data_IF_364874963660
#
_entry.id   IF_364874963660
#
_cell.length_a   1.000
_cell.length_b   1.000
_cell.length_c   1.000
_cell.angle_alpha   90.00
_cell.angle_beta   90.00
_cell.angle_gamma   90.00
#
_symmetry.space_group_name_H-M   'P 1'
#
loop_
_entity.id
_entity.type
_entity.pdbx_description
1 polymer ?
#
# COMPACT_ATOMS: atom_id res chain seq x y z
N UNK A 1 -18.57 -6.52 18.38
CA UNK A 1 -18.32 -5.80 17.60
C UNK A 1 -16.99 -5.98 17.47
N UNK A 2 -16.20 -7.12 16.93
CA UNK A 2 -14.74 -7.60 17.00
C UNK A 2 -13.90 -6.69 15.95
N UNK A 3 -13.10 -5.16 15.95
CA UNK A 3 -12.87 -4.97 15.08
C UNK A 3 -11.11 -6.11 14.89
N UNK A 4 -11.40 -6.52 14.01
CA UNK A 4 -10.12 -8.04 13.10
C UNK A 4 -8.84 -6.94 12.98
N UNK A 5 -8.06 -7.90 13.86
CA UNK A 5 -6.75 -7.29 13.41
C UNK A 5 -5.93 -7.62 12.56
N UNK A 6 -6.01 -6.29 11.54
CA UNK A 6 -5.31 -6.63 10.23
C UNK A 6 -3.83 -7.28 10.37
N UNK A 7 -3.76 -8.49 9.37
CA UNK A 7 -2.49 -9.03 9.46
C UNK A 7 -1.19 -7.94 9.87
N UNK A 8 -0.70 -8.39 10.99
CA UNK A 8 0.69 -7.56 11.87
C UNK A 8 1.87 -7.94 10.87
N UNK A 9 1.96 -8.92 9.97
CA UNK A 9 3.37 -9.57 9.27
C UNK A 9 3.60 -9.19 8.45
N UNK A 10 2.47 -8.53 7.19
CA UNK A 10 3.10 -8.17 5.71
C UNK A 10 3.64 -6.62 6.50
N UNK A 11 3.02 -5.80 7.17
CA UNK A 11 3.03 -4.45 7.43
C UNK A 11 5.19 -4.45 8.38
N UNK A 12 5.32 -5.42 9.25
CA UNK A 12 6.59 -5.56 9.33
C UNK A 12 7.91 -6.05 7.99
N UNK A 13 6.89 -6.97 7.57
CA UNK A 13 8.13 -7.16 6.68
C UNK A 13 8.20 -6.01 5.42
N UNK A 14 7.35 -4.99 5.14
CA UNK A 14 7.18 -3.50 4.35
C UNK A 14 8.23 -3.06 4.99
N UNK A 15 8.12 -2.95 6.20
CA UNK A 15 8.63 -2.04 7.10
C UNK A 15 10.45 -2.18 7.71
N UNK A 16 10.70 -3.74 7.12
CA UNK A 16 12.07 -4.38 7.02
C UNK A 16 12.87 -3.90 5.74
N UNK A 17 12.24 -3.92 4.91
CA UNK A 17 13.08 -3.73 3.58
C UNK A 17 13.16 -2.24 3.23
N UNK A 18 12.52 -1.51 4.16
CA UNK A 18 13.11 0.50 3.68
C UNK A 18 14.51 0.69 3.89
N UNK A 19 15.14 0.36 4.69
CA UNK A 19 16.67 0.71 4.85
C UNK A 19 17.87 0.87 3.94
N UNK A 20 17.96 0.36 3.20
CA UNK A 20 18.64 0.30 2.28
C UNK A 20 19.22 0.61 0.77
N UNK A 21 19.06 2.16 0.68
CA UNK A 21 20.10 2.66 -0.70
C UNK A 21 19.84 3.97 -0.40
N UNK A 22 20.36 4.87 -0.03
CA UNK A 22 20.58 6.07 0.05
C UNK A 22 21.91 6.67 -0.78
N UNK A 23 21.92 7.61 -2.10
CA UNK A 23 23.22 8.09 -2.15
C UNK A 23 22.73 9.53 -1.13
N UNK A 24 24.70 9.58 -1.17
CA UNK A 24 25.25 10.55 -0.70
C UNK A 24 25.02 11.79 -1.35
N UNK A 25 23.89 12.63 -1.43
CA UNK A 25 23.95 14.26 -2.13
C UNK A 25 24.51 15.07 -0.60
N UNK A 26 25.02 16.50 -1.26
CA UNK A 26 25.47 17.43 -1.04
C UNK A 26 24.32 18.22 -0.60
N UNK A 27 24.66 19.43 0.50
CA UNK A 27 23.80 19.92 1.01
C UNK A 27 22.95 20.88 0.73
N UNK A 28 22.26 20.62 -0.01
CA UNK A 28 20.76 21.34 -0.67
C UNK A 28 19.69 21.00 0.24
N UNK A 29 19.04 21.81 0.19
CA UNK A 29 17.75 21.67 0.70
C UNK A 29 16.70 19.95 0.46
N UNK A 30 17.23 19.62 1.15
CA UNK A 30 16.67 18.01 1.07
C UNK A 30 15.24 17.73 2.50
N UNK A 31 14.10 17.00 1.46
CA UNK A 31 12.94 17.57 2.75
C UNK A 31 12.46 15.96 2.66
N UNK A 32 11.78 15.55 3.33
CA UNK A 32 10.86 14.35 3.62
C UNK A 32 9.61 14.15 3.83
N UNK A 33 9.33 13.29 2.87
CA UNK A 33 7.48 13.35 2.60
C UNK A 33 7.14 11.91 3.33
N UNK A 34 5.94 11.80 4.09
CA UNK A 34 5.14 10.94 4.71
C UNK A 34 3.75 11.43 3.89
N UNK A 35 3.01 10.22 3.84
CA UNK A 35 1.54 10.38 3.45
C UNK A 35 1.19 8.83 3.71
N UNK A 36 -0.39 9.32 3.81
CA UNK A 36 -1.19 8.31 3.65
C UNK A 36 -3.10 8.53 3.45
N UNK A 37 -3.57 7.52 2.38
CA UNK A 37 -4.82 7.84 1.83
C UNK A 37 -5.77 6.91 1.48
N UNK A 38 -6.60 7.18 0.41
CA UNK A 38 -7.08 6.12 0.29
C UNK A 38 -7.79 6.02 -1.53
N UNK A 39 -8.04 4.87 -1.77
CA UNK A 39 -8.46 5.03 -3.31
C UNK A 39 -9.80 4.39 -3.40
N UNK A 40 -10.84 5.02 -4.57
CA UNK A 40 -12.15 3.97 -4.85
C UNK A 40 -11.74 2.29 -5.48
N UNK A 41 -10.45 2.10 -5.89
CA UNK A 41 -10.46 0.85 -5.65
C UNK A 41 -10.35 -0.15 -4.20
N UNK A 42 -10.34 0.89 -3.57
CA UNK A 42 -10.79 0.29 -1.80
C UNK A 42 -9.24 0.01 -1.43
N UNK A 43 -8.48 0.78 -1.78
CA UNK A 43 -6.75 0.74 -0.65
C UNK A 43 -6.52 1.46 0.02
N UNK A 44 -5.70 1.12 1.08
CA UNK A 44 -5.00 2.19 1.73
C UNK A 44 -3.57 2.75 1.04
N UNK A 45 -3.56 3.87 0.84
CA UNK A 45 -2.40 4.72 0.21
C UNK A 45 -1.25 4.76 1.37
N UNK A 46 -0.30 4.45 0.87
CA UNK A 46 0.66 4.76 2.09
C UNK A 46 2.38 5.26 1.06
N UNK A 47 2.90 6.47 1.48
CA UNK A 47 3.49 7.37 0.45
C UNK A 47 4.72 7.90 1.68
N UNK A 48 5.92 7.34 1.13
CA UNK A 48 7.25 7.95 1.46
C UNK A 48 7.98 8.93 0.45
N UNK A 49 8.40 10.02 0.55
CA UNK A 49 9.46 10.64 -0.69
C UNK A 49 10.42 11.29 0.04
N UNK A 50 10.81 12.07 -0.88
CA UNK A 50 12.59 12.86 -0.63
C UNK A 50 12.20 13.81 -1.63
N UNK A 51 12.22 15.41 -1.48
CA UNK A 51 12.20 16.63 -2.76
C UNK A 51 14.30 16.64 -2.44
N UNK A 52 14.80 16.84 -3.33
CA UNK A 52 15.99 17.47 -3.66
C UNK A 52 15.93 18.17 -5.28
N UNK A 53 16.22 19.54 -4.76
CA UNK A 53 15.88 20.68 -6.02
C UNK A 53 14.85 20.87 -6.68
N UNK A 54 14.32 20.12 -7.39
CA UNK A 54 13.28 20.29 -8.34
C UNK A 54 12.35 18.90 -8.74
N UNK A 55 13.53 17.77 -7.62
CA UNK A 55 12.74 16.97 -8.09
C UNK A 55 12.07 16.03 -6.66
N UNK A 56 11.10 15.08 -6.95
CA UNK A 56 10.62 14.24 -6.04
C UNK A 56 10.85 12.73 -6.08
N UNK A 57 11.87 11.90 -5.69
CA UNK A 57 11.89 10.84 -5.36
C UNK A 57 11.11 10.06 -4.41
N UNK A 58 10.27 9.18 -4.59
CA UNK A 58 9.58 8.51 -3.39
C UNK A 58 9.57 6.85 -3.89
N UNK A 59 8.72 6.29 -2.31
CA UNK A 59 8.37 4.80 -2.57
C UNK A 59 7.06 4.90 -1.87
N UNK A 60 6.01 4.14 -3.00
CA UNK A 60 4.56 4.01 -2.47
C UNK A 60 3.93 2.44 -2.08
N UNK A 61 3.69 2.09 -1.20
CA UNK A 61 2.28 0.59 -0.92
C UNK A 61 1.16 1.04 -1.64
N UNK A 62 0.03 0.67 -1.75
CA UNK A 62 -1.25 0.47 -1.81
C UNK A 62 -1.84 -1.43 -1.85
N UNK A 63 -2.31 -0.99 -0.60
CA UNK A 63 -2.68 -2.33 0.37
C UNK A 63 -4.37 -2.28 0.66
N UNK A 64 -4.82 -3.55 -0.61
CA UNK A 64 -6.32 -3.71 -0.76
C UNK A 64 -7.47 -3.67 0.42
N UNK A 65 -8.16 -2.69 0.83
CA UNK A 65 -9.28 -3.13 1.84
C UNK A 65 -10.66 -2.43 2.17
N UNK A 66 -11.38 -3.34 2.16
CA UNK A 66 -11.46 -4.64 2.07
C UNK A 66 -10.86 -5.72 1.34
N UNK A 67 -10.13 -7.15 1.63
CA UNK A 67 -10.22 -8.12 0.63
C UNK A 67 -11.04 -8.94 0.61
N UNK A 68 -11.80 -8.97 1.32
CA UNK A 68 -12.93 -10.06 1.29
C UNK A 68 -13.14 -11.43 2.38
N UNK A 69 -11.97 -11.32 2.73
CA UNK A 69 -11.64 -12.42 3.33
C UNK A 69 -11.95 -12.33 4.88
N UNK A 70 -12.28 -13.74 5.48
CA UNK A 70 -13.62 -13.97 6.46
C UNK A 70 -12.23 -14.96 7.48
N UNK A 71 -12.49 -14.47 8.53
CA UNK A 71 -11.99 -15.81 9.62
C UNK A 71 -10.43 -16.00 9.73
N UNK A 72 -9.92 -16.80 10.32
CA UNK A 72 -8.42 -17.21 10.60
C UNK A 72 -7.07 -17.49 9.18
N UNK A 73 -6.83 -16.88 8.90
CA UNK A 73 -5.91 -16.73 8.31
C UNK A 73 -4.87 -18.10 8.10
N UNK A 74 -4.64 -18.65 6.94
CA UNK A 74 -4.09 -19.69 6.86
C UNK A 74 -2.78 -19.57 5.44
N UNK A 75 -2.27 -19.54 5.46
CA UNK A 75 -0.89 -19.95 4.23
C UNK A 75 -0.33 -21.31 4.17
N UNK A 76 -0.34 -22.03 4.78
CA UNK A 76 0.67 -23.53 4.57
C UNK A 76 -0.60 -24.76 4.73
N UNK A 77 -1.82 -24.57 4.34
CA UNK A 77 -2.64 -25.30 4.63
C UNK A 77 -3.23 -25.33 2.79
N UNK A 78 -2.78 -26.82 1.81
CA UNK A 78 -3.34 -27.00 0.85
C UNK A 78 -4.84 -26.76 0.47
N UNK A 79 -5.30 -26.27 -0.87
CA UNK A 79 -6.65 -26.29 -1.15
C UNK A 79 -7.37 -27.73 -1.12
N UNK A 80 -6.45 -28.50 -1.33
CA UNK A 80 -6.73 -29.88 -1.42
C UNK A 80 -7.12 -30.56 0.12
N UNK A 81 -6.38 -30.25 1.44
CA UNK A 81 -6.10 -30.53 2.57
C UNK A 81 -7.06 -31.00 3.32
N UNK A 82 -8.20 -29.90 3.12
CA UNK A 82 -9.51 -30.11 4.12
C UNK A 82 -10.78 -30.06 2.91
N UNK A 83 -11.64 -31.12 2.39
CA UNK A 83 -12.43 -30.62 1.46
C UNK A 83 -13.97 -30.64 2.41
N UNK A 84 -14.10 -30.26 3.51
CA UNK A 84 -15.45 -30.01 3.37
C UNK A 84 -16.13 -29.77 3.15
N UNK A 85 -17.27 -29.43 3.33
CA UNK A 85 -18.37 -29.15 2.16
C UNK A 85 -18.76 -27.73 2.35
N UNK A 86 -18.13 -26.65 2.00
CA UNK A 86 -19.02 -25.75 1.23
C UNK A 86 -18.93 -24.36 0.59
N UNK A 87 -19.35 -24.52 -0.52
CA UNK A 87 -18.73 -23.22 -1.47
C UNK A 87 -18.34 -22.08 -1.07
N UNK A 88 -16.52 -22.23 -1.11
CA UNK A 88 -15.76 -21.78 -0.46
C UNK A 88 -16.11 -20.07 -1.40
N UNK A 89 -16.15 -18.75 -1.46
CA UNK A 89 -16.28 -17.72 -1.77
C UNK A 89 -14.76 -17.52 -1.86
N UNK A 90 -14.28 -17.68 -3.56
CA UNK A 90 -12.97 -17.40 -3.45
C UNK A 90 -13.18 -15.67 -4.02
N UNK A 91 -12.43 -15.32 -4.37
CA UNK A 91 -11.32 -14.18 -5.02
C UNK A 91 -9.94 -14.06 -5.17
N UNK A 92 -9.86 -12.36 -5.43
CA UNK A 92 -8.05 -12.09 -6.11
C UNK A 92 -7.99 -10.67 -5.59
N UNK A 93 -7.04 -10.33 -4.81
CA UNK A 93 -6.83 -8.87 -5.10
C UNK A 93 -5.57 -8.40 -5.02
N UNK A 94 -5.35 -7.42 -5.44
CA UNK A 94 -3.47 -6.86 -5.74
C UNK A 94 -3.13 -5.67 -4.58
N UNK A 95 -1.72 -6.16 -3.83
CA UNK A 95 -1.37 -4.35 -3.21
C UNK A 95 -0.25 -4.52 -4.33
N UNK A 96 -0.14 -3.39 -4.36
CA UNK A 96 1.13 -2.20 -5.57
C UNK A 96 2.13 -1.75 -4.70
N UNK A 97 3.42 -1.79 -5.29
CA UNK A 97 4.68 -1.47 -4.48
C UNK A 97 5.58 -0.83 -5.59
N UNK A 98 5.35 0.54 -5.51
CA UNK A 98 5.58 1.44 -6.73
C UNK A 98 7.02 2.25 -6.03
N UNK A 99 7.76 2.81 -7.13
CA UNK A 99 8.64 3.92 -7.49
C UNK A 99 8.03 5.15 -7.79
N UNK A 100 8.51 6.08 -7.08
CA UNK A 100 7.90 7.54 -7.80
C UNK A 100 8.94 8.63 -8.32
N UNK A 101 8.78 9.19 -9.32
CA UNK A 101 9.46 9.99 -9.69
C UNK A 101 8.64 11.36 -9.91
N UNK A 102 9.14 12.36 -9.75
CA UNK A 102 7.89 13.86 -9.94
C UNK A 102 9.02 15.15 -9.80
N UNK A 103 8.47 15.91 -10.47
CA UNK A 103 8.95 17.23 -10.71
C UNK A 103 8.39 18.61 -10.44
N UNK A 104 8.87 19.56 -9.75
CA UNK A 104 7.91 20.69 -9.31
C UNK A 104 8.12 21.74 -10.69
N UNK A 105 7.20 21.74 -10.97
CA UNK A 105 7.06 23.02 -11.89
C UNK A 105 6.68 24.25 -11.02
N UNK A 106 6.30 24.23 -10.17
CA UNK A 106 5.67 25.52 -9.46
C UNK A 106 6.32 25.19 -7.81
N UNK A 107 6.53 26.04 -7.35
CA UNK A 107 7.01 25.96 -5.60
C UNK A 107 6.06 25.24 -5.01
N UNK A 108 4.82 24.94 -5.16
CA UNK A 108 4.22 24.38 -4.51
C UNK A 108 3.24 23.17 -5.16
N UNK A 109 3.57 23.13 -6.07
CA UNK A 109 2.50 21.75 -7.14
C UNK A 109 3.99 21.07 -7.58
N UNK A 110 3.69 19.40 -7.93
CA UNK A 110 4.52 18.93 -7.81
C UNK A 110 3.53 17.70 -8.94
N UNK A 111 4.36 17.14 -9.73
CA UNK A 111 3.73 16.32 -10.93
C UNK A 111 4.41 14.78 -10.92
N UNK A 112 3.76 13.82 -11.08
CA UNK A 112 5.07 12.74 -11.17
C UNK A 112 4.48 11.40 -11.63
N UNK A 113 5.34 10.13 -12.12
CA UNK A 113 4.45 9.07 -12.90
C UNK A 113 5.25 8.05 -11.67
N UNK A 114 4.78 7.33 -11.29
CA UNK A 114 5.13 5.65 -10.63
C UNK A 114 5.12 4.44 -11.05
N UNK A 115 5.91 3.71 -11.14
CA UNK A 115 6.10 2.04 -12.02
C UNK A 115 6.60 1.23 -11.14
N UNK A 116 6.10 0.13 -11.14
CA UNK A 116 6.23 -0.61 -9.91
C UNK A 116 5.53 -2.09 -9.96
N UNK A 117 5.19 -3.03 -8.98
CA UNK A 117 5.09 -4.42 -8.68
C UNK A 117 4.03 -5.00 -8.07
N UNK A 118 2.72 -5.25 -8.97
CA UNK A 118 1.30 -5.31 -7.79
C UNK A 118 1.32 -7.23 -7.82
N UNK A 119 2.02 -7.91 -6.84
CA UNK A 119 1.83 -9.07 -6.56
C UNK A 119 0.02 -9.28 -6.13
N UNK A 120 -0.36 -10.37 -7.09
CA UNK A 120 -1.67 -11.02 -6.91
C UNK A 120 -1.98 -11.90 -5.77
N UNK A 121 -2.48 -11.79 -4.87
CA UNK A 121 -2.96 -13.27 -3.48
C UNK A 121 -4.60 -13.41 -3.94
N UNK A 122 -4.31 -14.56 -4.22
CA UNK A 122 -5.94 -15.17 -4.65
C UNK A 122 -5.98 -15.94 -3.25
N UNK A 123 -7.38 -15.94 -2.75
CA UNK A 123 -8.11 -16.46 -0.90
C UNK A 123 -9.14 -17.09 -1.66
N UNK A 124 -9.22 -17.79 -0.65
CA UNK A 124 -10.19 -18.83 -0.64
C UNK A 124 -11.07 -18.98 1.03
N UNK A 125 -12.31 -18.62 1.10
CA UNK A 125 -12.98 -18.55 2.33
C UNK A 125 -13.91 -19.80 2.93
N UNK A 126 -13.64 -20.28 3.40
CA UNK A 126 -14.18 -21.83 3.57
C UNK A 126 -14.65 -21.93 5.04
N UNK A 127 -15.34 -22.72 5.42
CA UNK A 127 -16.25 -23.00 6.37
C UNK A 127 -15.57 -24.51 6.80
N UNK A 128 -15.95 -24.90 8.40
CA UNK A 128 -14.91 -26.13 8.96
C UNK A 128 -16.01 -26.39 10.02
N UNK A 129 -16.96 -27.34 9.69
CA UNK A 129 -18.29 -27.85 11.02
C UNK A 129 -17.48 -28.39 11.97
N UNK A 130 -16.30 -28.87 11.66
CA UNK A 130 -15.41 -29.61 12.80
C UNK A 130 -14.87 -28.98 13.60
N UNK A 131 -14.80 -27.36 13.25
CA UNK A 131 -14.37 -26.42 14.31
C UNK A 131 -12.56 -26.80 14.89
N UNK A 132 -12.09 -27.63 13.76
CA UNK A 132 -10.73 -28.15 14.10
C UNK A 132 -9.60 -26.60 13.70
N UNK A 133 -9.73 -26.48 12.76
CA UNK A 133 -9.05 -24.79 12.06
C UNK A 133 -9.25 -23.78 13.37
N UNK A 134 -10.64 -23.67 13.51
CA UNK A 134 -10.80 -22.30 14.08
C UNK A 134 -11.96 -22.71 14.81
N UNK A 135 -12.42 -22.04 16.12
CA UNK A 135 -13.25 -21.68 17.10
C UNK A 135 -14.88 -21.69 16.42
N UNK A 136 -14.77 -20.32 15.21
CA UNK A 136 -15.69 -19.90 14.56
C UNK A 136 -16.15 -20.86 13.40
N UNK A 137 -15.47 -21.84 12.70
CA UNK A 137 -15.65 -22.70 12.17
C UNK A 137 -15.08 -21.87 10.19
N UNK A 138 -14.62 -20.35 10.29
CA UNK A 138 -14.72 -19.74 9.58
C UNK A 138 -12.70 -19.83 9.30
N UNK A 139 -12.37 -19.84 8.27
CA UNK A 139 -10.56 -19.91 8.00
C UNK A 139 -11.11 -19.29 6.36
N UNK A 140 -9.77 -18.66 6.23
CA UNK A 140 -9.30 -18.42 5.07
C UNK A 140 -8.33 -18.82 4.43
N UNK A 141 -7.94 -19.54 3.27
CA UNK A 141 -6.29 -19.70 2.38
C UNK A 141 -6.11 -18.62 1.28
N UNK A 142 -4.62 -18.10 2.16
CA UNK A 142 -4.89 -17.23 0.54
C UNK A 142 -3.23 -17.82 -0.42
N UNK A 143 -3.01 -17.48 -1.82
CA UNK A 143 -1.58 -18.46 -2.17
C UNK A 143 -1.22 -16.78 -2.93
N UNK A 144 -0.10 -16.25 -3.29
CA UNK A 144 0.43 -15.34 -4.30
C UNK A 144 0.16 -16.58 -5.70
N UNK A 145 -0.23 -15.88 -6.95
CA UNK A 145 -0.80 -15.93 -7.85
C UNK A 145 -0.23 -15.06 -8.49
N UNK A 146 1.24 -14.93 -8.87
CA UNK A 146 1.83 -13.75 -9.61
C UNK A 146 1.66 -12.72 -9.40
N UNK A 147 1.87 -11.75 -10.77
CA UNK A 147 1.46 -10.51 -10.26
C UNK A 147 1.44 -9.70 -11.91
N UNK A 148 1.50 -7.88 -11.85
CA UNK A 148 1.38 -7.69 -12.76
C UNK A 148 1.98 -5.99 -12.41
N UNK A 149 2.09 -5.24 -13.63
CA UNK A 149 2.87 -3.85 -13.30
C UNK A 149 2.10 -3.23 -13.38
N UNK A 150 2.69 -2.41 -12.14
CA UNK A 150 1.86 -1.35 -11.30
C UNK A 150 2.19 0.35 -12.20
N UNK A 151 1.21 0.46 -12.46
CA UNK A 151 1.70 1.84 -13.27
C UNK A 151 0.24 3.45 -12.47
N UNK A 152 1.04 4.56 -12.21
CA UNK A 152 0.42 5.52 -11.72
C UNK A 152 0.93 7.26 -12.02
N UNK A 153 -0.15 8.14 -12.38
CA UNK A 153 0.64 9.36 -12.24
C UNK A 153 0.04 10.03 -11.19
N UNK A 154 0.69 11.30 -10.19
CA UNK A 154 0.50 11.45 -9.48
C UNK A 154 0.65 12.94 -9.02
N UNK A 155 0.01 14.17 -8.30
CA UNK A 155 -0.23 15.32 -8.41
C UNK A 155 -0.23 15.42 -6.99
N UNK A 156 0.92 16.26 -6.52
CA UNK A 156 1.00 16.80 -5.03
C UNK A 156 1.41 18.40 -5.16
N UNK A 157 0.53 19.04 -4.20
CA UNK A 157 0.06 20.18 -3.54
C UNK A 157 0.60 20.55 -2.57
N UNK A 158 1.51 21.43 -2.17
CA UNK A 158 2.08 21.42 -0.87
C UNK A 158 1.25 23.22 -0.24
N UNK A 159 0.82 23.13 1.02
CA UNK A 159 0.33 23.96 1.34
C UNK A 159 1.55 25.43 1.86
N UNK A 160 1.64 26.09 2.39
CA UNK A 160 2.25 27.48 2.87
C UNK A 160 3.01 26.71 3.98
N UNK A 161 4.66 27.07 4.47
CA UNK A 161 5.13 26.51 5.53
C UNK A 161 4.39 27.23 6.85
N UNK A 162 4.82 26.23 7.41
CA UNK A 162 4.75 26.49 8.87
C UNK A 162 5.75 27.12 9.34
N UNK A 163 5.65 27.45 10.83
CA UNK A 163 6.95 28.23 11.43
C UNK A 163 8.48 27.46 11.61
N UNK A 164 8.23 26.31 11.26
CA UNK A 164 9.56 25.52 10.80
C UNK A 164 9.59 25.35 9.94
N UNK A 165 8.99 26.28 8.95
CA UNK A 165 9.73 26.08 7.17
C UNK A 165 8.77 24.53 6.74
N UNK A 166 8.12 23.48 7.48
CA UNK A 166 7.66 22.15 7.55
C UNK A 166 6.30 22.60 6.23
N UNK A 167 6.05 21.05 5.87
CA UNK A 167 4.68 21.64 4.80
C UNK A 167 3.42 20.64 5.11
N UNK A 168 2.12 20.44 5.21
CA UNK A 168 1.18 19.71 4.63
C UNK A 168 0.69 19.96 3.19
N UNK A 169 0.96 18.78 2.87
CA UNK A 169 0.59 18.49 1.51
C UNK A 169 -1.17 17.28 1.56
N UNK A 170 -1.41 17.55 -0.02
CA UNK A 170 -2.51 16.87 -0.67
C UNK A 170 -1.61 16.08 -1.89
N UNK A 171 -2.02 14.77 -2.17
CA UNK A 171 -1.77 14.11 -3.02
C UNK A 171 -2.88 13.74 -3.90
N UNK A 172 -3.21 13.94 -4.90
CA UNK A 172 -4.08 13.16 -5.76
C UNK A 172 -3.34 12.35 -6.63
N UNK A 173 -4.15 10.55 -7.32
CA UNK A 173 -3.60 9.86 -8.14
C UNK A 173 -4.61 8.98 -8.51
N UNK A 174 -4.14 8.70 -9.72
CA UNK A 174 -5.25 7.22 -10.84
C UNK A 174 -3.65 6.60 -10.57
N UNK A 175 -3.94 5.33 -10.38
CA UNK A 175 -3.30 3.93 -10.46
C UNK A 175 -4.07 3.03 -11.71
N UNK A 176 -3.52 2.06 -12.31
CA UNK A 176 -3.91 1.14 -12.76
C UNK A 176 -4.59 -0.35 -11.66
N UNK A 177 -4.36 -0.52 -10.58
CA UNK A 177 -4.36 -1.40 -9.78
C UNK A 177 -5.59 -0.87 -8.80
N UNK A 178 -5.08 0.53 -7.87
CA UNK A 178 -6.40 1.17 -7.00
C UNK A 178 -7.05 2.28 -7.74
N UNK A 179 -6.89 2.79 -8.86
CA UNK A 179 -7.88 3.63 -9.76
C UNK A 179 -7.14 4.87 -8.81
N UNK A 180 -8.51 6.23 -9.03
CA UNK A 180 -8.16 7.29 -8.51
C UNK A 180 -7.92 7.46 -6.98
N UNK A 181 -7.38 8.38 -6.43
CA UNK A 181 -6.96 7.76 -4.92
C UNK A 181 -6.51 9.57 -4.39
N UNK A 182 -6.64 9.51 -2.99
CA UNK A 182 -6.05 10.85 -2.62
C UNK A 182 -5.21 10.27 -1.18
N UNK A 183 -4.08 11.02 -0.88
CA UNK A 183 -3.41 11.25 0.28
C UNK A 183 -3.47 12.90 1.05
N UNK A 184 -3.35 12.80 2.47
CA UNK A 184 -2.64 13.61 3.23
C UNK A 184 -1.38 13.30 3.57
N UNK A 185 -0.58 14.14 3.75
CA UNK A 185 0.76 13.97 4.09
C UNK A 185 1.54 15.33 4.55
N UNK A 186 3.11 15.03 5.38
CA UNK A 186 3.53 16.18 6.09
C UNK A 186 4.63 16.04 5.54
N UNK A 187 5.30 17.09 5.04
CA UNK A 187 6.86 17.16 4.30
C UNK A 187 7.95 18.29 5.36
N UNK A 188 9.02 17.40 5.98
CA UNK A 188 9.70 18.24 7.07
C UNK A 188 10.60 18.13 6.47
N UNK A 189 11.49 20.02 6.39
CA UNK A 189 12.47 20.20 5.94
C UNK A 189 13.60 20.21 6.96
N UNK A 190 15.32 19.92 6.32
CA UNK A 190 16.22 19.46 7.29
C UNK A 190 16.87 20.59 6.73
#
# INVERSE_FOLDING_TARGET
MNIGKCSNDNVKKALVSFFVLFPIFSYSQISWNIDTGYSTGKNILLGVGINHNNWYYGMSAQIKCPTGTKGKYYDNIGWSDFQDDSNGVSGNYYDAYEFDLGYYFMPNLCLGIGLGYAPNTEYENRYDDSKILDESGCYNITRNSGGRISAKEFMIYYFKPDKINNRWYIKGQYDIISYAGFSVGYNFNI
#
